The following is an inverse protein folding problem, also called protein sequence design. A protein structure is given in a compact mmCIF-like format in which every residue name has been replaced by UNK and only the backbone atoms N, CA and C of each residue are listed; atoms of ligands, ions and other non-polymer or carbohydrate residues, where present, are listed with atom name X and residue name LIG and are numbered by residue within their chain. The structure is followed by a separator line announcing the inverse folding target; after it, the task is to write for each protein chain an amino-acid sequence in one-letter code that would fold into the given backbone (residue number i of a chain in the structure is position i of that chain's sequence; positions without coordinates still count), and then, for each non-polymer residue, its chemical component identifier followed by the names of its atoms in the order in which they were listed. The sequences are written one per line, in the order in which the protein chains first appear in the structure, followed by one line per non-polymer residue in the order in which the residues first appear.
data_IF_019473598341
#
_entry.id   IF_019473598341
#
_cell.length_a   1.000
_cell.length_b   1.000
_cell.length_c   1.000
_cell.angle_alpha   90.00
_cell.angle_beta   90.00
_cell.angle_gamma   90.00
#
_symmetry.space_group_name_H-M   'P 1'
#
loop_
_entity.id
_entity.type
_entity.pdbx_description
1 polymer ?
#
# COMPACT_ATOMS: atom_id res chain seq x y z
N UNK A 1 -22.93 -15.62 4.83
CA UNK A 1 -22.15 -16.16 5.24
C UNK A 1 -21.54 -16.58 4.40
N UNK A 2 -19.91 -16.89 4.46
CA UNK A 2 -19.20 -17.55 3.54
C UNK A 2 -19.48 -19.44 3.75
N UNK A 3 -19.91 -19.95 2.41
CA UNK A 3 -19.86 -21.44 2.41
C UNK A 3 -18.64 -22.05 3.22
N UNK A 4 -18.30 -23.19 3.54
CA UNK A 4 -17.16 -24.01 3.50
C UNK A 4 -16.47 -24.26 2.35
N UNK A 5 -17.13 -24.30 1.43
CA UNK A 5 -16.69 -24.77 -0.11
C UNK A 5 -16.58 -23.77 -1.39
N UNK A 6 -16.54 -22.49 -0.34
CA UNK A 6 -16.30 -21.59 -2.06
C UNK A 6 -15.14 -21.57 -2.15
N UNK A 7 -14.28 -21.74 -1.89
CA UNK A 7 -12.93 -21.98 -2.11
C UNK A 7 -12.37 -23.28 -3.30
N UNK A 8 -13.20 -24.29 -3.38
CA UNK A 8 -13.12 -25.70 -4.23
C UNK A 8 -13.41 -25.06 -5.21
N UNK A 9 -12.10 -25.81 -5.93
CA UNK A 9 -11.51 -25.32 -7.07
C UNK A 9 -11.33 -23.90 -7.95
N UNK A 10 -11.07 -23.14 -6.94
CA UNK A 10 -10.89 -22.06 -7.46
C UNK A 10 -9.42 -21.75 -7.45
N UNK A 11 -8.46 -21.13 -8.50
CA UNK A 11 -7.53 -21.24 -9.08
C UNK A 11 -7.12 -19.77 -8.50
N UNK A 12 -5.88 -20.22 -7.09
CA UNK A 12 -4.97 -18.90 -6.75
C UNK A 12 -3.79 -19.02 -7.49
N UNK A 13 -3.07 -17.93 -7.05
CA UNK A 13 -1.75 -18.21 -7.67
C UNK A 13 -0.68 -17.40 -7.00
N UNK A 14 0.42 -17.62 -6.71
CA UNK A 14 1.11 -17.06 -6.04
C UNK A 14 2.72 -16.49 -6.72
N UNK A 15 2.59 -15.20 -6.82
CA UNK A 15 3.55 -14.28 -7.37
C UNK A 15 4.87 -14.60 -6.87
N UNK A 16 5.87 -15.13 -6.51
CA UNK A 16 6.83 -14.92 -5.11
C UNK A 16 7.94 -14.09 -5.80
N UNK A 17 8.43 -13.60 -7.08
CA UNK A 17 9.92 -13.70 -6.98
C UNK A 17 10.07 -12.67 -6.86
N UNK A 18 9.50 -11.37 -7.01
CA UNK A 18 9.84 -9.80 -6.31
C UNK A 18 9.06 -9.85 -4.73
N UNK A 19 7.93 -9.87 -4.96
CA UNK A 19 7.06 -9.80 -3.57
C UNK A 19 7.62 -10.93 -2.28
N UNK A 20 7.54 -11.87 -2.37
CA UNK A 20 8.44 -12.81 -1.09
C UNK A 20 10.13 -12.30 -1.04
N UNK A 21 10.47 -11.80 -1.82
CA UNK A 21 12.04 -11.21 -1.43
C UNK A 21 11.81 -10.23 -0.26
N UNK A 22 12.17 -10.29 0.79
CA UNK A 22 12.60 -9.50 2.05
C UNK A 22 13.37 -8.35 1.50
N UNK A 23 14.14 -8.23 0.96
CA UNK A 23 15.35 -7.15 0.80
C UNK A 23 14.65 -6.19 -0.28
N UNK A 24 13.74 -6.63 -1.01
CA UNK A 24 12.87 -5.72 -2.19
C UNK A 24 11.53 -5.65 -1.49
N UNK A 25 10.69 -7.27 -0.91
CA UNK A 25 9.12 -6.19 -0.53
C UNK A 25 9.39 -5.43 0.70
N UNK A 26 11.00 -5.49 1.53
CA UNK A 26 10.61 -4.96 2.61
C UNK A 26 9.87 -5.86 3.81
N UNK A 27 9.12 -7.29 3.41
CA UNK A 27 8.76 -7.89 4.60
C UNK A 27 9.54 -8.03 5.91
N UNK A 28 9.30 -7.96 6.61
CA UNK A 28 9.81 -9.40 7.78
C UNK A 28 9.70 -10.38 7.20
N UNK A 29 10.33 -11.23 7.56
CA UNK A 29 10.75 -12.72 7.18
C UNK A 29 9.38 -13.94 7.68
N UNK A 30 9.15 -13.47 9.37
CA UNK A 30 7.79 -14.02 9.77
C UNK A 30 6.84 -13.98 9.16
N UNK A 31 6.09 -12.52 8.11
CA UNK A 31 5.10 -12.92 7.55
C UNK A 31 4.99 -14.23 6.32
N UNK A 32 6.43 -14.22 5.68
CA UNK A 32 6.93 -15.46 4.73
C UNK A 32 6.33 -16.54 5.12
N UNK A 33 6.34 -17.09 6.43
CA UNK A 33 6.71 -18.38 7.34
C UNK A 33 5.18 -18.43 7.27
N UNK A 34 4.48 -17.71 7.97
CA UNK A 34 2.80 -17.40 8.16
C UNK A 34 2.29 -17.73 7.01
N UNK A 35 2.85 -17.18 5.87
CA UNK A 35 1.95 -17.03 4.67
C UNK A 35 1.91 -18.60 4.29
N UNK A 36 2.90 -19.05 4.17
CA UNK A 36 3.40 -20.68 3.46
C UNK A 36 2.14 -21.62 4.50
N UNK A 37 1.71 -21.62 5.69
CA UNK A 37 0.50 -21.99 6.48
C UNK A 37 -0.89 -21.85 5.82
N UNK A 38 -0.74 -20.28 5.33
CA UNK A 38 -2.25 -19.99 4.93
C UNK A 38 -2.43 -20.61 3.42
N UNK A 39 -1.26 -20.55 2.48
CA UNK A 39 -1.29 -21.62 1.30
C UNK A 39 -1.65 -23.13 1.28
N UNK A 40 -1.21 -23.51 2.95
CA UNK A 40 -1.68 -24.54 3.03
C UNK A 40 -3.39 -24.88 3.40
N UNK A 41 -3.68 -23.92 4.43
CA UNK A 41 -4.85 -23.73 4.69
C UNK A 41 -5.51 -23.67 3.24
N UNK A 42 -5.52 -23.10 2.43
CA UNK A 42 -6.45 -22.22 1.52
C UNK A 42 -6.14 -23.75 0.27
N UNK A 43 -5.28 -24.68 0.06
CA UNK A 43 -5.15 -26.37 -0.25
C UNK A 43 -6.31 -27.12 0.34
N UNK A 44 -6.23 -27.02 1.67
CA UNK A 44 -6.96 -27.55 2.43
C UNK A 44 -8.76 -27.35 2.49
N UNK A 45 -8.95 -26.39 1.88
CA UNK A 45 -10.46 -25.64 1.99
C UNK A 45 -10.36 -26.22 0.21
N UNK A 46 -10.03 -26.56 -0.68
CA UNK A 46 -10.13 -27.95 -2.20
C UNK A 46 -9.71 -26.25 -3.09
N UNK A 47 -8.72 -25.43 -2.84
CA UNK A 47 -8.38 -24.31 -3.70
C UNK A 47 -6.81 -25.03 -4.61
N UNK A 48 -7.65 -24.47 -5.83
CA UNK A 48 -6.27 -24.91 -6.90
C UNK A 48 -5.15 -24.00 -6.76
N UNK A 49 -4.06 -24.10 -5.99
CA UNK A 49 -2.87 -22.85 -6.05
C UNK A 49 -1.83 -23.36 -7.22
N UNK A 50 -1.47 -22.22 -7.84
CA UNK A 50 -0.44 -22.49 -8.82
C UNK A 50 0.49 -21.83 -8.10
N UNK A 51 1.76 -22.22 -7.83
CA UNK A 51 2.97 -21.83 -7.34
C UNK A 51 4.23 -22.48 -7.59
N UNK A 52 5.23 -21.56 -8.01
CA UNK A 52 5.26 -20.24 -8.43
C UNK A 52 4.44 -19.61 -9.92
N UNK A 53 3.52 -18.56 -9.54
CA UNK A 53 2.87 -18.10 -11.07
C UNK A 53 3.38 -16.90 -10.80
N UNK A 54 4.59 -16.17 -10.93
CA UNK A 54 5.35 -14.90 -10.77
C UNK A 54 4.87 -14.33 -11.94
N UNK A 55 4.36 -12.67 -11.44
CA UNK A 55 4.16 -11.58 -12.91
C UNK A 55 5.66 -11.47 -13.35
N UNK A 56 4.77 -11.26 -14.59
CA UNK A 56 6.90 -10.89 -15.32
C UNK A 56 7.06 -9.23 -14.89
N UNK A 57 6.15 -8.11 -14.68
CA UNK A 57 5.92 -7.05 -14.78
C UNK A 57 6.26 -6.85 -13.49
N UNK A 58 6.97 -7.91 -12.64
CA UNK A 58 7.17 -7.11 -10.57
C UNK A 58 8.21 -6.39 -10.53
N UNK A 59 8.79 -7.05 -11.55
CA UNK A 59 10.56 -5.63 -11.22
C UNK A 59 10.45 -5.13 -11.84
N UNK A 60 9.82 -4.58 -13.07
CA UNK A 60 9.52 -3.45 -13.73
C UNK A 60 8.74 -2.34 -13.01
N UNK A 61 7.62 -2.83 -12.31
CA UNK A 61 6.63 -2.36 -11.18
C UNK A 61 7.56 -1.78 -9.66
N UNK A 62 8.56 -2.31 -9.24
CA UNK A 62 9.50 -2.14 -8.13
C UNK A 62 10.50 -1.22 -8.92
N UNK A 63 11.13 -1.24 -9.85
CA UNK A 63 12.38 -0.24 -10.27
C UNK A 63 11.47 0.70 -10.94
N UNK A 64 11.01 1.12 -11.57
CA UNK A 64 9.99 2.32 -12.93
C UNK A 64 9.96 3.69 -11.93
N UNK A 65 9.85 4.03 -10.78
CA UNK A 65 9.28 4.82 -10.13
C UNK A 65 8.16 5.72 -10.70
N UNK A 66 7.35 5.19 -11.73
CA UNK A 66 6.25 6.21 -12.90
C UNK A 66 5.28 6.35 -12.07
N UNK A 67 5.13 4.78 -10.87
CA UNK A 67 3.23 5.32 -10.17
C UNK A 67 3.78 7.17 -9.30
N UNK A 68 4.79 7.39 -8.89
CA UNK A 68 5.13 7.87 -7.64
C UNK A 68 5.42 10.10 -8.90
N UNK A 69 5.66 9.30 -10.05
CA UNK A 69 6.06 10.51 -11.18
C UNK A 69 3.92 10.93 -10.87
N UNK A 70 3.12 10.09 -11.81
CA UNK A 70 2.02 10.54 -12.12
C UNK A 70 1.10 10.80 -10.61
N UNK A 71 1.07 10.37 -9.93
CA UNK A 71 0.87 10.85 -8.03
C UNK A 71 1.44 11.80 -7.77
N UNK A 72 2.58 12.18 -7.95
CA UNK A 72 2.66 13.91 -7.32
C UNK A 72 2.20 14.62 -8.30
N UNK A 73 2.23 14.71 -9.67
CA UNK A 73 1.46 15.62 -10.15
C UNK A 73 -0.22 15.63 -10.23
N UNK A 74 -0.62 14.21 -10.53
CA UNK A 74 -2.04 14.52 -10.18
C UNK A 74 -2.75 14.64 -8.67
N UNK A 75 -1.57 14.68 -7.69
CA UNK A 75 -2.24 14.65 -6.65
C UNK A 75 -2.03 16.52 -6.36
N UNK A 76 -0.99 16.96 -6.90
CA UNK A 76 -0.97 18.99 -6.58
C UNK A 76 -2.30 19.32 -7.59
N UNK A 77 -2.90 18.98 -8.84
CA UNK A 77 -3.07 19.64 -9.90
C UNK A 77 -4.36 19.51 -9.12
N UNK A 78 -4.91 18.00 -8.95
CA UNK A 78 -6.07 17.57 -8.38
C UNK A 78 -6.39 18.17 -7.22
N UNK A 79 -5.79 18.03 -6.19
CA UNK A 79 -6.09 18.52 -4.95
C UNK A 79 -6.19 20.45 -4.75
N UNK A 80 -5.60 21.54 -5.67
CA UNK A 80 -5.78 22.82 -5.96
C UNK A 80 -7.31 22.51 -6.58
N UNK A 81 -7.74 22.44 -7.43
CA UNK A 81 -8.44 21.89 -8.41
C UNK A 81 -9.70 21.53 -6.85
N UNK A 82 -9.75 20.80 -6.05
CA UNK A 82 -10.51 20.48 -5.00
C UNK A 82 -10.91 21.35 -4.01
N UNK A 83 -9.46 22.24 -3.62
CA UNK A 83 -9.95 23.96 -2.93
C UNK A 83 -10.61 24.57 -3.97
N UNK A 84 -10.19 24.96 -5.08
CA UNK A 84 -11.79 25.50 -5.85
C UNK A 84 -12.70 25.14 -5.91
N UNK A 85 -13.19 23.80 -5.92
CA UNK A 85 -14.17 23.22 -5.83
C UNK A 85 -15.26 23.98 -4.85
N UNK A 86 -14.94 24.42 -3.36
CA UNK A 86 -15.22 24.01 -2.26
C UNK A 86 -16.35 25.28 -2.27
N UNK A 87 -17.73 25.16 -1.92
CA UNK A 87 -18.49 25.87 -1.67
C UNK A 87 -18.20 27.10 -0.73
N UNK A 88 -17.53 27.13 0.42
CA UNK A 88 -17.34 27.21 1.49
C UNK A 88 -15.73 26.70 1.98
N UNK A 89 -14.97 27.52 1.94
CA UNK A 89 -13.63 26.96 3.16
C UNK A 89 -13.51 28.22 4.20
N UNK A 90 -13.76 27.61 5.30
CA UNK A 90 -13.64 28.30 6.54
C UNK A 90 -12.26 28.66 7.18
N UNK A 91 -11.24 28.13 6.66
CA UNK A 91 -9.64 28.10 6.62
C UNK A 91 -9.00 28.92 5.69
N UNK A 92 -7.95 29.71 6.35
CA UNK A 92 -7.18 30.20 4.94
C UNK A 92 -6.16 29.46 4.01
N UNK A 93 -6.16 27.72 4.20
CA UNK A 93 -5.55 27.18 3.42
C UNK A 93 -6.09 26.61 2.45
N UNK A 94 -6.04 27.48 0.50
CA UNK A 94 -6.64 26.82 -0.37
C UNK A 94 -6.20 26.26 -1.34
N UNK A 95 -4.80 25.75 -1.24
CA UNK A 95 -4.12 25.03 -2.39
C UNK A 95 -2.97 23.95 -1.22
N UNK A 96 -2.15 23.10 -2.32
CA UNK A 96 -1.03 22.50 -1.62
C UNK A 96 -0.08 22.95 -1.18
N UNK A 97 0.19 24.39 -1.65
CA UNK A 97 1.15 25.02 -1.25
C UNK A 97 1.11 26.37 0.26
N UNK A 98 -0.53 25.96 0.20
CA UNK A 98 -0.74 26.68 1.23
C UNK A 98 -0.86 25.69 2.42
N UNK A 99 -1.15 24.60 2.38
CA UNK A 99 -1.02 23.50 2.94
C UNK A 99 0.10 23.12 3.94
N UNK A 100 1.42 23.51 3.32
CA UNK A 100 2.65 23.25 3.50
C UNK A 100 3.23 24.54 4.16
N UNK A 101 2.70 25.66 4.12
CA UNK A 101 2.90 27.08 4.82
C UNK A 101 2.26 27.07 5.53
N UNK A 102 1.13 26.29 6.09
CA UNK A 102 -0.10 26.26 7.57
C UNK A 102 0.98 24.91 7.72
N UNK A 103 1.74 24.48 7.81
CA UNK A 103 2.39 22.99 8.36
C UNK A 103 3.76 23.97 9.20
N UNK A 104 4.20 24.41 8.43
CA UNK A 104 5.81 25.18 8.83
C UNK A 104 5.32 26.49 9.80
N UNK A 105 4.36 26.88 9.74
CA UNK A 105 3.78 28.17 10.61
C UNK A 105 3.22 27.46 12.22
N UNK A 106 2.98 26.28 11.72
CA UNK A 106 2.08 25.49 13.43
C UNK A 106 3.29 24.22 13.75
N UNK A 107 4.28 24.28 13.42
CA UNK A 107 5.38 23.50 13.55
C UNK A 107 4.88 22.06 15.45
N UNK A 108 4.03 22.88 16.38
CA UNK A 108 3.65 22.26 17.50
C UNK A 108 2.41 21.52 17.37
N UNK A 109 1.40 21.55 15.91
CA UNK A 109 0.33 20.75 15.27
C UNK A 109 0.94 19.46 14.68
N UNK A 110 1.27 20.11 13.13
CA UNK A 110 1.81 19.37 11.89
C UNK A 110 3.11 19.15 12.22
N UNK A 111 4.17 18.99 13.31
CA UNK A 111 5.55 18.66 12.61
C UNK A 111 5.84 17.61 14.54
N UNK A 112 4.67 16.69 14.74
CA UNK A 112 5.40 16.30 16.26
C UNK A 112 6.75 15.40 15.98
N UNK A 113 7.34 15.11 17.16
CA UNK A 113 8.44 14.14 17.36
C UNK A 113 8.51 13.24 16.58
N UNK A 114 9.73 12.98 15.53
CA UNK A 114 9.41 12.22 14.19
C UNK A 114 8.43 12.01 12.92
N UNK A 115 8.02 12.86 13.23
CA UNK A 115 7.22 13.66 11.95
C UNK A 115 7.47 14.97 11.38
N UNK A 116 8.44 15.09 11.06
CA UNK A 116 8.99 16.70 10.59
C UNK A 116 9.05 16.75 9.40
N UNK A 117 9.06 15.74 8.92
CA UNK A 117 9.31 15.72 7.16
C UNK A 117 7.92 15.37 6.40
N UNK A 118 7.53 16.37 5.59
CA UNK A 118 6.45 16.79 4.81
C UNK A 118 6.84 16.34 3.14
N UNK A 119 8.51 16.14 2.69
CA UNK A 119 8.23 15.73 1.65
C UNK A 119 7.35 15.72 0.70
N UNK A 120 6.25 14.63 1.16
CA UNK A 120 5.28 14.09 0.56
C UNK A 120 4.15 15.02 -0.17
N UNK A 121 4.25 16.10 0.53
CA UNK A 121 3.58 17.54 -0.22
C UNK A 121 4.58 18.49 -0.90
N UNK A 122 5.59 18.62 -0.25
CA UNK A 122 6.60 19.53 -1.01
C UNK A 122 7.28 19.06 -2.69
N UNK A 123 6.92 17.68 -2.42
CA UNK A 123 7.86 17.24 -4.23
C UNK A 123 6.48 16.84 -4.75
N UNK A 124 5.34 16.89 -4.67
CA UNK A 124 4.13 17.37 -5.71
C UNK A 124 3.80 18.69 -5.80
N UNK A 125 4.28 19.79 -4.84
CA UNK A 125 3.96 21.32 -5.19
C UNK A 125 4.90 21.93 -5.87
N UNK A 126 6.03 21.06 -6.36
CA UNK A 126 7.31 21.65 -7.17
C UNK A 126 6.54 20.78 -8.78
N UNK A 127 6.11 20.23 -8.41
CA UNK A 127 5.69 19.96 -10.11
C UNK A 127 5.62 20.85 -11.18
N UNK A 128 5.48 20.63 -12.74
CA UNK A 128 4.56 21.60 -13.04
C UNK A 128 3.62 21.23 -13.93
N UNK A 129 2.78 20.48 -13.20
CA UNK A 129 1.71 19.79 -13.59
C UNK A 129 1.85 18.58 -14.82
N UNK A 130 0.69 18.65 -15.79
CA UNK A 130 0.21 17.55 -17.09
C UNK A 130 1.27 17.86 -18.04
N UNK A 131 2.14 17.26 -17.91
CA UNK A 131 3.94 17.20 -18.82
C UNK A 131 3.56 16.39 -19.95
N UNK A 132 5.37 15.89 -20.38
CA UNK A 132 5.22 14.74 -21.29
C UNK A 132 5.57 13.72 -20.71
N UNK A 133 6.27 13.72 -19.52
CA UNK A 133 6.85 13.09 -18.86
C UNK A 133 5.63 12.31 -18.50
N UNK A 134 4.64 12.76 -17.54
CA UNK A 134 3.52 12.23 -17.07
C UNK A 134 2.83 11.41 -17.77
N UNK A 135 2.60 11.90 -19.24
CA UNK A 135 2.05 11.19 -19.81
C UNK A 135 2.88 9.97 -20.22
N UNK A 136 3.82 9.80 -20.12
CA UNK A 136 4.83 8.45 -20.34
C UNK A 136 4.73 7.84 -19.23
N UNK A 137 5.01 8.30 -18.04
CA UNK A 137 4.79 7.40 -16.63
C UNK A 137 3.30 6.74 -16.91
N UNK A 138 2.29 7.23 -17.11
CA UNK A 138 0.80 7.20 -17.06
C UNK A 138 0.67 6.33 -18.35
N UNK A 139 1.12 6.30 -19.16
CA UNK A 139 0.91 5.38 -20.36
C UNK A 139 2.00 4.02 -19.99
N UNK A 140 2.67 3.77 -19.73
CA UNK A 140 3.87 2.80 -19.25
C UNK A 140 2.93 2.11 -18.06
N UNK A 141 2.67 2.85 -16.89
CA UNK A 141 1.68 1.89 -15.84
C UNK A 141 0.81 1.31 -16.69
N UNK A 142 -0.17 2.20 -17.26
CA UNK A 142 -0.95 1.51 -18.03
C UNK A 142 -0.60 0.42 -18.81
N UNK A 143 0.49 0.43 -19.26
CA UNK A 143 0.82 -1.18 -20.03
C UNK A 143 1.23 -2.63 -18.83
N UNK A 144 2.23 -1.95 -17.88
CA UNK A 144 1.99 -3.05 -16.74
C UNK A 144 0.27 -3.03 -15.93
N UNK A 145 -0.18 -2.50 -16.01
CA UNK A 145 -1.65 -2.93 -15.40
C UNK A 145 -2.06 -3.85 -16.54
N UNK A 146 -2.31 -3.23 -17.88
CA UNK A 146 -3.12 -4.46 -19.12
C UNK A 146 -2.24 -5.38 -18.68
N UNK A 147 -0.68 -5.62 -18.60
CA UNK A 147 -0.14 -7.41 -18.87
C UNK A 147 -0.76 -7.92 -17.53
N UNK A 148 -1.08 -7.86 -16.32
CA UNK A 148 -1.85 -8.17 -15.08
C UNK A 148 -2.96 -8.81 -15.67
N UNK A 149 -4.21 -8.33 -16.60
CA UNK A 149 -5.03 -8.99 -17.13
C UNK A 149 -4.79 -10.56 -17.56
N UNK A 150 -3.68 -10.31 -18.80
CA UNK A 150 -3.26 -11.57 -19.09
C UNK A 150 -2.60 -12.58 -18.28
N UNK A 151 -1.84 -12.50 -17.53
CA UNK A 151 -1.82 -12.95 -16.31
C UNK A 151 -3.04 -13.67 -14.88
N UNK A 152 -3.92 -12.79 -14.56
CA UNK A 152 -4.64 -13.26 -13.59
C UNK A 152 -6.11 -13.93 -14.36
N UNK A 153 -5.48 -15.05 -14.62
CA UNK A 153 -6.82 -16.05 -14.58
C UNK A 153 -7.23 -16.66 -13.65
N UNK A 154 -7.37 -16.16 -12.73
CA UNK A 154 -7.72 -16.28 -10.95
C UNK A 154 -7.06 -15.46 -10.15
N UNK A 155 -7.59 -15.30 -8.65
CA UNK A 155 -7.12 -14.91 -7.87
C UNK A 155 -5.54 -14.68 -7.67
N UNK A 156 -4.50 -13.42 -7.44
CA UNK A 156 -3.18 -13.57 -6.84
C UNK A 156 -3.21 -13.20 -5.37
N UNK A 157 -2.55 -14.08 -4.61
CA UNK A 157 -2.73 -14.18 -3.10
C UNK A 157 -1.17 -14.14 -2.84
N UNK A 158 -1.31 -12.98 -2.12
CA UNK A 158 0.25 -12.57 -1.46
C UNK A 158 0.08 -12.00 -0.68
N UNK A 159 1.29 -11.85 0.71
CA UNK A 159 1.46 -11.03 1.72
C UNK A 159 1.13 -9.66 1.39
N UNK A 160 0.60 -9.38 2.29
CA UNK A 160 -0.14 -7.78 2.40
C UNK A 160 0.94 -6.33 2.38
N UNK A 161 1.76 -6.92 3.22
CA UNK A 161 3.13 -5.39 3.21
C UNK A 161 4.00 -5.46 1.70
N UNK A 162 4.91 -4.57 1.56
CA UNK A 162 5.41 -4.15 0.74
C UNK A 162 4.51 -3.85 -0.35
N UNK A 163 5.16 -4.18 -1.51
CA UNK A 163 5.09 -3.48 -3.09
C UNK A 163 3.46 -4.63 -3.63
N UNK A 164 2.80 -5.68 -2.71
CA UNK A 164 1.79 -6.17 -3.01
C UNK A 164 0.66 -5.68 -4.10
N UNK A 165 0.07 -4.16 -3.33
CA UNK A 165 -0.82 -3.56 -3.62
C UNK A 165 -0.50 -2.95 -5.02
N UNK A 166 0.51 -2.82 -5.21
CA UNK A 166 0.58 -1.71 -6.55
C UNK A 166 0.17 -2.41 -7.74
N UNK A 167 0.58 -3.44 -8.25
CA UNK A 167 0.19 -3.84 -9.21
C UNK A 167 -0.91 -3.68 -9.28
N UNK A 168 -2.19 -3.99 -8.76
CA UNK A 168 -3.73 -3.61 -8.81
C UNK A 168 -4.37 -2.33 -8.36
N UNK A 169 -3.21 -1.74 -7.61
CA UNK A 169 -3.71 -0.23 -7.80
C UNK A 169 -3.67 0.83 -9.55
N UNK A 170 -2.64 0.37 -10.06
CA UNK A 170 -2.03 0.09 -11.15
C UNK A 170 -3.12 0.23 -12.31
N UNK A 171 -3.61 -1.13 -11.72
CA UNK A 171 -4.54 -1.51 -13.02
C UNK A 171 -6.19 -1.39 -12.63
N UNK A 172 -6.17 -0.86 -11.58
CA UNK A 172 -7.72 -0.26 -11.17
C UNK A 172 -8.45 -1.83 -10.53
N UNK A 173 -7.89 -2.67 -9.92
CA UNK A 173 -8.44 -4.01 -9.81
C UNK A 173 -8.72 -3.98 -7.76
N UNK A 174 -9.79 -4.76 -8.21
CA UNK A 174 -9.84 -5.24 -6.20
C UNK A 174 -9.53 -5.23 -5.69
N UNK A 175 -8.60 -5.57 -4.67
CA UNK A 175 -7.73 -5.90 -3.79
C UNK A 175 -8.96 -5.91 -2.40
N UNK A 176 -8.31 -7.38 -1.63
CA UNK A 176 -9.17 -7.74 -0.21
C UNK A 176 -8.25 -8.16 0.22
N UNK A 177 -7.70 -7.37 1.50
CA UNK A 177 -6.61 -7.99 2.74
C UNK A 177 -7.57 -9.23 3.70
N UNK A 178 -7.08 -9.88 4.51
CA UNK A 178 -7.37 -10.90 5.23
C UNK A 178 -6.39 -11.04 5.78
N UNK A 179 -6.71 -10.94 7.47
CA UNK A 179 -5.81 -11.02 8.63
C UNK A 179 -4.89 -12.87 8.55
N UNK A 180 -3.62 -12.52 7.89
CA UNK A 180 -2.74 -13.68 8.13
C UNK A 180 -2.58 -14.56 9.27
N UNK A 181 -2.66 -13.45 10.70
CA UNK A 181 -1.92 -13.96 11.83
C UNK A 181 -1.59 -13.18 12.85
N UNK A 182 -0.95 -13.01 14.53
CA UNK A 182 -0.39 -12.02 14.90
C UNK A 182 1.17 -12.50 15.17
N UNK A 183 1.96 -11.34 15.03
CA UNK A 183 3.21 -12.17 15.80
C UNK A 183 3.41 -12.15 16.59
N UNK A 184 5.19 -13.50 17.45
CA UNK A 184 5.24 -13.77 18.22
C UNK A 184 5.64 -12.18 19.23
N UNK A 185 5.18 -12.99 20.06
CA UNK A 185 5.45 -11.88 21.55
C UNK A 185 6.70 -11.54 21.84
N UNK A 186 7.36 -12.20 20.72
CA UNK A 186 9.04 -11.29 21.39
C UNK A 186 9.58 -10.84 20.02
N UNK A 187 8.72 -10.50 19.25
CA UNK A 187 9.05 -9.39 18.35
C UNK A 187 9.51 -8.23 18.82
N UNK A 188 10.60 -7.40 18.20
CA UNK A 188 11.15 -6.22 18.20
C UNK A 188 9.60 -5.09 17.72
N UNK A 189 9.52 -3.98 18.95
CA UNK A 189 8.57 -2.92 18.46
C UNK A 189 9.20 -2.20 17.67
N UNK A 190 8.74 -1.55 16.47
CA UNK A 190 9.25 -0.36 15.75
C UNK A 190 7.86 0.73 15.54
N UNK A 191 8.90 1.81 15.84
CA UNK A 191 8.06 3.43 16.26
C UNK A 191 8.37 3.90 14.62
N UNK A 192 6.82 4.28 14.18
CA UNK A 192 6.92 5.59 13.20
C UNK A 192 6.43 6.53 14.21
N UNK A 193 7.57 8.05 14.59
CA UNK A 193 7.14 8.95 15.46
C UNK A 193 6.72 8.87 16.81
N UNK A 194 5.44 9.39 17.70
CA UNK A 194 5.17 8.80 18.74
C UNK A 194 4.03 7.70 18.72
N UNK A 195 4.24 6.97 17.42
CA UNK A 195 2.63 5.89 17.59
C UNK A 195 3.88 4.58 17.20
N UNK A 196 3.42 3.53 18.08
CA UNK A 196 3.94 2.21 17.10
C UNK A 196 3.06 1.89 16.25
N UNK A 197 3.89 1.37 15.54
CA UNK A 197 3.20 0.87 13.95
C UNK A 197 3.33 -0.44 14.20
N UNK A 198 4.22 -1.12 14.38
CA UNK A 198 4.42 -2.56 14.08
C UNK A 198 5.02 -2.99 15.58
N UNK A 199 4.91 -4.85 15.74
CA UNK A 199 3.68 -5.39 14.82
C UNK A 199 2.16 -4.79 16.02
N UNK A 200 1.11 -4.91 15.23
CA UNK A 200 0.24 -5.06 15.98
C UNK A 200 0.01 -5.60 17.68
N UNK A 201 0.21 -5.75 18.77
CA UNK A 201 0.14 -6.09 19.64
C UNK A 201 -1.06 -7.28 20.01
N UNK A 202 -1.27 -8.30 20.42
CA UNK A 202 -2.24 -8.67 20.65
C UNK A 202 -3.00 -8.81 21.67
N UNK A 203 -4.56 -8.13 21.43
CA UNK A 203 -5.24 -7.44 22.09
C UNK A 203 -5.72 -8.37 23.47
N UNK A 204 -5.97 -9.78 23.04
CA UNK A 204 -6.44 -11.24 23.90
C UNK A 204 -5.48 -11.35 25.19
N UNK A 205 -3.43 -10.25 25.05
CA UNK A 205 -2.78 -11.18 25.62
C UNK A 205 -2.30 -9.79 26.68
N UNK A 206 -2.54 -8.50 26.29
CA UNK A 206 -2.09 -7.20 27.09
C UNK A 206 -2.43 -6.81 28.20
N UNK A 207 -2.05 -7.08 29.51
CA UNK A 207 -2.36 -6.56 30.79
C UNK A 207 -1.92 -5.07 31.11
N UNK A 208 -1.97 -4.65 30.04
CA UNK A 208 -1.83 -2.78 29.71
C UNK A 208 -3.38 -2.94 29.45
N UNK A 209 -4.59 -1.35 29.88
CA UNK A 209 -5.24 -1.26 29.84
C UNK A 209 -4.95 -0.23 28.41
N UNK A 210 -6.16 -0.48 27.54
CA UNK A 210 -6.31 0.05 25.65
C UNK A 210 -6.65 1.75 26.09
N UNK A 211 -5.58 2.71 25.98
CA UNK A 211 -5.68 3.56 25.48
C UNK A 211 -6.06 3.69 24.37
N UNK A 212 -7.32 4.03 23.64
CA UNK A 212 -7.18 4.46 22.79
C UNK A 212 -7.07 5.89 22.69
N UNK A 213 -6.84 6.44 21.86
CA UNK A 213 -6.33 7.95 21.66
C UNK A 213 -8.29 8.57 21.24
N UNK A 214 -8.58 8.85 21.76
CA UNK A 214 -10.01 9.70 21.28
C UNK A 214 -9.21 11.15 20.40
#
# INVERSE_FOLDING_TARGET
MLSSTSLVGKHIRVPRAMFLNDTMSGNDPYVNVVFERALETLKELGARIVDPADLPSAFEIYDSNNESVVLGVDFKVQFDAWFDSLVANPSDVASLADLIMFDDKNPSLEEPTNYTDQSILIEPEATTGFNASYYQSLAFDKELGAALETYALGALVLPAPGYTTIPSAIAGYPILTVSLGFYPDNVTLSSAGPNIVYPFRNPHRSLLPWNCME
#
